data_IF_371668964633
#
_entry.id   IF_371668964633
#
_cell.length_a   1.000
_cell.length_b   1.000
_cell.length_c   1.000
_cell.angle_alpha   90.00
_cell.angle_beta   90.00
_cell.angle_gamma   90.00
#
_symmetry.space_group_name_H-M   'P 1'
#
loop_
_entity.id
_entity.type
_entity.pdbx_description
1 polymer ?
#
# COMPACT_ATOMS: atom_id res chain seq x y z
N UNK A 1 -5.94 19.34 -29.66
CA UNK A 1 -5.33 17.74 -29.17
C UNK A 1 -5.78 16.68 -28.32
N UNK A 2 -6.44 16.13 -28.33
CA UNK A 2 -6.79 15.10 -27.71
C UNK A 2 -5.72 13.47 -27.25
N UNK A 3 -4.64 14.27 -26.69
CA UNK A 3 -3.19 13.47 -26.06
C UNK A 3 -4.31 11.99 -25.31
N UNK A 4 -4.52 11.25 -25.99
CA UNK A 4 -5.30 10.32 -24.42
C UNK A 4 -3.84 10.16 -23.46
N UNK A 5 -4.36 9.92 -22.19
CA UNK A 5 -3.45 9.46 -21.33
C UNK A 5 -3.03 7.59 -21.55
N UNK A 6 -2.60 7.14 -22.49
CA UNK A 6 -2.36 5.63 -22.28
C UNK A 6 -1.23 5.65 -21.20
N UNK A 7 -1.67 4.39 -20.29
CA UNK A 7 -0.92 3.88 -19.56
C UNK A 7 0.57 3.36 -19.91
N UNK A 8 1.25 3.50 -19.14
CA UNK A 8 2.62 2.90 -19.38
C UNK A 8 2.72 1.24 -19.75
N UNK A 9 3.72 0.95 -20.41
CA UNK A 9 3.19 -0.96 -20.78
C UNK A 9 4.05 -1.51 -19.31
N UNK A 10 3.04 -2.53 -19.25
CA UNK A 10 3.05 -3.63 -18.67
C UNK A 10 4.32 -3.68 -17.63
N UNK A 11 5.63 -4.00 -18.82
CA UNK A 11 7.05 -4.47 -18.25
C UNK A 11 7.28 -3.21 -17.42
N UNK A 12 7.15 -1.74 -17.95
CA UNK A 12 7.38 -0.32 -17.28
C UNK A 12 7.23 -0.50 -16.20
N UNK A 13 5.76 -0.52 -15.55
CA UNK A 13 5.35 -0.63 -14.49
C UNK A 13 6.22 -1.79 -13.57
N UNK A 14 6.34 -2.59 -13.85
CA UNK A 14 7.38 -4.11 -13.16
C UNK A 14 8.51 -3.38 -12.88
N UNK A 15 9.25 -2.71 -13.63
CA UNK A 15 11.06 -2.27 -13.10
C UNK A 15 10.49 -1.34 -12.28
N UNK A 16 9.79 0.04 -12.82
CA UNK A 16 9.55 0.90 -11.56
C UNK A 16 9.18 0.07 -10.10
N UNK A 17 8.46 -0.67 -10.07
CA UNK A 17 8.22 -1.17 -8.72
C UNK A 17 9.47 -2.13 -8.17
N UNK A 18 10.52 -2.37 -9.20
CA UNK A 18 11.81 -3.13 -8.71
C UNK A 18 12.55 -2.46 -8.37
N UNK A 19 12.83 -0.77 -9.29
CA UNK A 19 13.33 0.21 -8.53
C UNK A 19 13.15 0.99 -7.42
N UNK A 20 11.88 0.68 -7.21
CA UNK A 20 11.28 1.22 -5.68
C UNK A 20 12.05 0.53 -4.62
N UNK A 21 11.44 -0.52 -4.85
CA UNK A 21 11.33 -1.71 -3.42
C UNK A 21 13.14 -1.91 -3.48
N UNK A 22 13.82 -1.57 -4.35
CA UNK A 22 15.82 -1.79 -4.40
C UNK A 22 15.76 -0.87 -3.25
N UNK A 23 15.60 0.56 -3.53
CA UNK A 23 15.73 1.69 -3.35
C UNK A 23 15.03 2.04 -1.26
N UNK A 24 13.88 1.36 -1.31
CA UNK A 24 13.37 1.04 0.07
C UNK A 24 14.32 0.23 0.99
N UNK A 25 15.01 -1.08 -0.12
CA UNK A 25 15.75 -2.04 0.90
C UNK A 25 17.05 -1.10 1.03
N UNK A 26 17.34 -0.31 0.53
CA UNK A 26 18.87 0.61 0.45
C UNK A 26 18.54 1.54 1.57
N UNK A 27 17.27 2.23 1.98
CA UNK A 27 16.84 3.09 3.01
C UNK A 27 16.95 2.65 4.47
N UNK A 28 16.52 0.58 4.24
CA UNK A 28 16.29 -0.23 5.92
C UNK A 28 17.67 0.21 5.65
N UNK A 29 18.52 -1.05 4.63
CA UNK A 29 19.66 -1.08 5.07
C UNK A 29 20.08 0.42 5.71
N UNK A 30 20.20 1.52 5.37
CA UNK A 30 21.03 2.10 6.11
C UNK A 30 20.20 2.67 7.35
N UNK A 31 19.33 2.99 7.51
CA UNK A 31 18.49 2.80 8.87
C UNK A 31 19.17 1.64 9.89
N UNK A 32 19.24 0.29 9.43
CA UNK A 32 19.50 -0.34 10.59
C UNK A 32 21.25 -0.50 10.83
N UNK A 33 22.10 -0.12 10.13
CA UNK A 33 23.40 0.18 10.03
C UNK A 33 23.99 1.37 10.58
N UNK A 34 23.01 2.82 10.15
CA UNK A 34 23.73 3.86 10.45
C UNK A 34 22.32 4.26 11.59
N UNK A 35 21.30 4.01 12.27
CA UNK A 35 20.35 5.11 12.76
C UNK A 35 20.30 4.57 14.07
N UNK A 36 19.49 2.93 14.07
CA UNK A 36 19.02 1.95 14.60
C UNK A 36 20.24 1.59 15.63
N UNK A 37 20.12 0.73 16.78
CA UNK A 37 21.00 -0.01 17.25
C UNK A 37 20.93 -1.49 16.64
N UNK A 38 22.27 -1.70 16.52
CA UNK A 38 22.63 -2.70 14.91
C UNK A 38 22.33 -4.09 15.76
N UNK A 39 21.54 -4.60 15.05
CA UNK A 39 21.15 -6.07 14.89
C UNK A 39 21.57 -6.91 14.04
N UNK A 40 22.31 -7.86 13.67
CA UNK A 40 22.71 -8.94 12.89
C UNK A 40 21.39 -9.17 12.06
N UNK A 41 20.48 -10.31 13.47
CA UNK A 41 19.24 -10.67 12.72
C UNK A 41 18.68 -10.06 12.18
N UNK A 42 18.23 -8.63 12.09
CA UNK A 42 17.36 -7.03 11.48
C UNK A 42 18.11 -7.19 10.13
N UNK A 43 19.90 -7.47 9.62
CA UNK A 43 19.78 -7.47 8.70
C UNK A 43 19.48 -8.29 8.09
N UNK A 44 19.98 -9.83 8.34
CA UNK A 44 19.85 -11.11 7.92
C UNK A 44 18.23 -11.13 7.17
N UNK A 45 17.42 -10.43 8.05
CA UNK A 45 15.46 -10.45 7.41
C UNK A 45 15.55 -9.53 6.55
N UNK A 46 16.04 -8.70 6.39
CA UNK A 46 16.05 -7.69 5.23
C UNK A 46 16.81 -7.95 3.98
N UNK A 47 17.72 -8.87 4.39
CA UNK A 47 18.48 -10.03 2.92
C UNK A 47 17.48 -10.37 2.51
N UNK A 48 17.11 -11.86 3.67
CA UNK A 48 16.15 -12.39 2.62
C UNK A 48 14.90 -11.78 2.11
N UNK A 49 14.15 -10.67 2.89
CA UNK A 49 12.90 -10.31 2.37
C UNK A 49 13.25 -9.67 0.99
N UNK A 50 14.29 -8.32 1.31
CA UNK A 50 14.82 -7.68 -0.29
C UNK A 50 14.88 -8.82 -1.53
N UNK A 51 15.97 -10.04 -1.29
CA UNK A 51 16.15 -10.99 -2.04
C UNK A 51 15.16 -12.03 -2.49
N UNK A 52 14.02 -11.91 -1.74
CA UNK A 52 12.74 -12.88 -2.10
C UNK A 52 11.51 -12.01 -3.17
N UNK A 53 11.70 -10.59 -2.35
CA UNK A 53 10.48 -9.90 -3.16
C UNK A 53 11.38 -9.57 -4.38
N UNK A 54 12.63 -9.12 -4.48
CA UNK A 54 13.42 -8.79 -5.96
C UNK A 54 12.86 -9.71 -6.82
N UNK A 55 13.20 -11.59 -6.12
CA UNK A 55 12.92 -12.47 -7.16
C UNK A 55 11.75 -13.02 -7.71
N UNK A 56 10.33 -11.99 -6.68
CA UNK A 56 9.09 -12.15 -7.37
C UNK A 56 9.04 -11.35 -8.06
N UNK A 57 9.65 -9.97 -8.54
CA UNK A 57 9.20 -8.78 -9.57
C UNK A 57 10.22 -9.08 -10.45
N UNK A 58 11.65 -9.47 -10.49
CA UNK A 58 11.84 -10.15 -11.41
C UNK A 58 11.20 -11.27 -12.52
N UNK A 59 10.24 -12.49 -11.60
CA UNK A 59 9.43 -13.48 -12.35
C UNK A 59 8.48 -12.80 -12.75
N UNK A 60 7.58 -11.79 -11.84
CA UNK A 60 6.32 -10.57 -12.82
C UNK A 60 7.04 -9.80 -14.22
N UNK A 61 8.55 -9.49 -14.18
CA UNK A 61 8.94 -8.98 -15.49
C UNK A 61 9.52 -9.52 -16.13
N UNK A 62 10.00 -10.72 -16.07
CA UNK A 62 10.07 -11.88 -17.41
C UNK A 62 8.74 -12.16 -17.98
N UNK A 63 7.39 -12.63 -16.92
CA UNK A 63 6.14 -12.53 -17.48
C UNK A 63 5.84 -11.85 -18.47
N UNK A 64 6.25 -10.20 -18.12
CA UNK A 64 5.59 -9.14 -19.02
C UNK A 64 6.38 -9.17 -20.57
N UNK A 65 5.52 -9.41 -21.38
CA UNK A 65 6.22 -9.33 -23.25
C UNK A 65 6.23 -7.81 -22.91
N UNK A 66 7.04 -7.49 -24.20
CA UNK A 66 7.43 -5.99 -24.53
C UNK A 66 6.22 -5.27 -25.72
N UNK A 67 4.95 -6.47 -26.52
CA UNK A 67 3.97 -6.14 -27.25
C UNK A 67 2.77 -6.18 -25.83
N UNK A 68 3.24 -6.22 -24.65
CA UNK A 68 1.71 -6.87 -23.97
C UNK A 68 1.06 -5.23 -23.86
N UNK A 69 -0.25 -4.77 -23.59
CA UNK A 69 -1.22 -4.00 -23.27
C UNK A 69 -1.95 -4.21 -22.34
N UNK A 70 -2.33 -3.01 -21.84
CA UNK A 70 -3.49 -2.97 -20.92
C UNK A 70 -4.70 -3.71 -21.59
N UNK A 71 -5.64 -4.41 -20.89
CA UNK A 71 -6.89 -4.26 -21.39
C UNK A 71 -7.89 -3.42 -21.46
N UNK A 72 -8.64 -3.40 -22.69
CA UNK A 72 -9.53 -2.24 -22.59
C UNK A 72 -10.39 -2.13 -21.88
N UNK A 73 -10.56 -1.34 -21.03
CA UNK A 73 -12.09 -1.14 -20.48
C UNK A 73 -13.50 -0.47 -20.65
N UNK A 74 -14.31 -1.13 -20.04
CA UNK A 74 -15.64 -0.30 -20.16
C UNK A 74 -16.11 1.12 -19.30
N UNK A 75 -15.34 1.60 -19.98
CA UNK A 75 -15.61 3.70 -19.63
C UNK A 75 -17.17 4.27 -18.80
N UNK A 76 -18.09 3.63 -19.64
CA UNK A 76 -19.29 4.02 -19.04
C UNK A 76 -20.09 3.05 -17.80
N UNK A 77 -19.83 2.37 -18.01
CA UNK A 77 -19.98 1.11 -16.22
C UNK A 77 -19.01 1.63 -15.56
N UNK A 78 -17.65 1.76 -15.49
CA UNK A 78 -16.49 2.44 -14.88
C UNK A 78 -17.18 3.97 -14.76
N UNK A 79 -17.31 5.01 -15.13
CA UNK A 79 -18.31 5.94 -14.59
C UNK A 79 -18.86 5.89 -13.70
N UNK A 80 -20.19 4.99 -13.91
CA UNK A 80 -21.04 5.27 -13.06
C UNK A 80 -20.92 4.68 -11.43
N UNK A 81 -20.17 3.37 -11.79
CA UNK A 81 -19.32 2.87 -10.64
C UNK A 81 -18.62 3.90 -9.92
N UNK A 82 -17.47 4.38 -10.42
CA UNK A 82 -17.38 5.26 -10.05
C UNK A 82 -17.38 6.63 -9.47
N UNK A 83 -18.16 7.04 -9.80
CA UNK A 83 -18.97 8.41 -9.56
C UNK A 83 -20.44 8.15 -8.17
N UNK A 84 -20.56 6.71 -8.23
CA UNK A 84 -21.39 6.32 -7.34
C UNK A 84 -21.11 5.77 -5.94
N UNK A 85 -19.55 5.07 -6.08
CA UNK A 85 -18.84 4.85 -4.89
C UNK A 85 -18.02 6.35 -3.93
N UNK A 86 -18.14 7.05 -5.09
CA UNK A 86 -17.35 8.30 -4.51
C UNK A 86 -18.46 9.18 -3.37
N UNK A 87 -19.70 8.87 -4.15
CA UNK A 87 -20.66 9.97 -3.29
C UNK A 87 -21.02 9.23 -2.05
N UNK A 88 -21.33 8.03 -2.25
CA UNK A 88 -21.42 6.67 -0.72
C UNK A 88 -20.07 7.14 0.42
N UNK A 89 -19.09 6.72 -0.59
CA UNK A 89 -17.75 6.87 0.62
C UNK A 89 -17.63 8.03 0.86
N UNK A 90 -17.85 9.43 0.33
CA UNK A 90 -17.55 10.82 0.61
C UNK A 90 -18.69 11.06 1.54
N UNK A 91 -19.97 11.13 1.11
CA UNK A 91 -21.14 11.61 1.89
C UNK A 91 -21.22 10.86 2.91
N UNK A 92 -21.58 9.09 2.82
CA UNK A 92 -21.88 8.44 3.84
C UNK A 92 -21.25 8.42 4.73
N UNK A 93 -19.72 7.61 3.99
CA UNK A 93 -18.52 6.81 4.95
C UNK A 93 -17.94 8.16 5.68
N UNK A 94 -17.34 9.08 5.13
CA UNK A 94 -16.43 10.06 5.64
C UNK A 94 -17.24 11.63 5.97
N UNK A 95 -18.43 12.23 5.20
CA UNK A 95 -18.53 13.07 6.10
C UNK A 95 -18.61 13.29 7.64
N UNK A 96 -19.16 12.45 8.08
CA UNK A 96 -19.28 12.03 9.33
C UNK A 96 -18.07 12.30 10.38
N UNK A 97 -17.43 12.13 10.05
CA UNK A 97 -15.98 12.14 10.39
C UNK A 97 -15.08 13.35 10.49
N UNK A 98 -15.25 14.06 8.96
CA UNK A 98 -15.13 15.80 8.99
C UNK A 98 -15.60 16.09 10.08
N UNK A 99 -17.42 15.92 10.29
CA UNK A 99 -18.10 16.86 11.64
C UNK A 99 -17.09 16.38 12.91
N UNK A 100 -16.81 15.39 13.29
CA UNK A 100 -16.60 15.01 14.44
C UNK A 100 -15.19 15.44 14.69
N UNK A 101 -14.35 15.24 13.36
CA UNK A 101 -12.99 15.89 13.65
C UNK A 101 -12.83 17.60 14.33
N UNK A 102 -13.95 18.21 13.66
CA UNK A 102 -13.68 19.99 13.53
C UNK A 102 -14.20 20.34 14.79
N UNK A 103 -15.07 19.14 14.90
CA UNK A 103 -15.29 19.51 16.64
C UNK A 103 -14.59 19.12 18.14
N UNK A 104 -13.78 17.93 17.46
CA UNK A 104 -13.39 17.42 18.48
C UNK A 104 -11.59 16.94 18.58
N UNK A 105 -11.31 17.27 17.04
CA UNK A 105 -9.92 16.68 16.95
C UNK A 105 -9.50 15.48 16.32
N UNK A 106 -8.34 15.66 15.91
CA UNK A 106 -8.14 13.91 15.35
C UNK A 106 -8.15 12.79 16.24
N UNK A 107 -7.68 13.07 17.48
CA UNK A 107 -7.24 11.94 18.34
C UNK A 107 -8.72 11.89 19.17
N UNK A 108 -9.82 12.47 19.62
CA UNK A 108 -11.15 11.71 19.58
C UNK A 108 -11.84 11.51 18.77
N UNK A 109 -11.75 11.91 17.49
CA UNK A 109 -12.75 11.54 16.32
C UNK A 109 -12.01 10.04 16.36
N UNK A 110 -11.10 9.40 16.38
CA UNK A 110 -10.58 8.31 16.42
C UNK A 110 -11.51 7.04 17.76
N UNK A 111 -11.16 7.72 18.79
CA UNK A 111 -12.58 7.04 19.76
C UNK A 111 -13.57 6.89 19.72
N UNK A 112 -14.41 8.33 18.50
CA UNK A 112 -15.83 8.11 18.73
C UNK A 112 -16.27 7.18 17.92
N UNK A 113 -16.36 5.96 18.56
CA UNK A 113 -17.18 4.39 18.47
C UNK A 113 -18.90 4.89 17.82
N UNK A 114 -19.96 6.52 17.59
CA UNK A 114 -21.01 7.10 17.28
C UNK A 114 -20.79 6.70 15.33
N UNK A 115 -19.70 7.19 15.06
CA UNK A 115 -19.17 7.57 13.69
C UNK A 115 -18.45 6.27 13.04
N UNK A 116 -17.99 5.08 13.42
CA UNK A 116 -17.16 3.76 13.56
C UNK A 116 -17.84 2.86 13.20
N UNK A 117 -19.22 2.73 13.25
CA UNK A 117 -20.25 1.32 13.35
C UNK A 117 -20.55 0.61 11.71
N UNK A 118 -20.23 1.44 10.70
CA UNK A 118 -20.60 0.34 9.25
C UNK A 118 -21.72 0.29 9.15
N UNK A 119 -22.32 0.14 8.18
CA UNK A 119 -23.38 -0.27 7.35
C UNK A 119 -23.64 -0.82 5.94
N UNK A 120 -25.10 -0.54 5.37
CA UNK A 120 -24.86 -1.06 4.03
C UNK A 120 -24.14 -0.37 3.48
N UNK A 121 -23.52 0.54 3.29
CA UNK A 121 -23.03 2.22 2.30
C UNK A 121 -21.81 1.47 2.67
N UNK A 122 -20.86 0.71 3.56
CA UNK A 122 -19.41 -0.01 3.73
C UNK A 122 -19.31 -0.57 2.31
N UNK A 123 -20.02 -1.52 1.87
CA UNK A 123 -20.32 -2.30 0.85
C UNK A 123 -19.66 -1.69 -0.34
N UNK A 124 -20.62 -0.64 -0.52
CA UNK A 124 -19.80 0.39 -1.80
C UNK A 124 -18.93 1.30 -1.37
N UNK A 125 -18.51 1.58 -0.48
CA UNK A 125 -17.47 2.34 -0.02
C UNK A 125 -15.59 1.43 0.33
N UNK A 126 -16.00 -0.12 0.18
CA UNK A 126 -15.29 -0.36 -0.30
C UNK A 126 -14.48 -0.90 -1.38
N UNK A 127 -15.35 -0.72 -2.67
CA UNK A 127 -14.84 -0.42 -4.20
C UNK A 127 -14.31 0.71 -4.14
N UNK A 128 -14.30 1.99 -3.76
CA UNK A 128 -13.52 3.09 -4.36
C UNK A 128 -12.08 2.79 -4.28
N UNK A 129 -11.58 2.49 -3.35
CA UNK A 129 -10.36 2.43 -3.97
C UNK A 129 -9.71 1.25 -4.47
N UNK A 130 -10.48 -0.06 -5.14
CA UNK A 130 -10.18 -0.16 -6.27
C UNK A 130 -10.49 -0.10 -7.81
N UNK A 131 -11.26 0.85 -7.52
CA UNK A 131 -12.03 1.57 -8.69
C UNK A 131 -11.14 3.05 -8.98
N UNK A 132 -10.21 3.13 -7.68
CA UNK A 132 -9.41 4.71 -7.95
C UNK A 132 -8.06 4.22 -8.78
N UNK A 133 -7.70 2.83 -8.20
CA UNK A 133 -6.93 1.95 -8.97
C UNK A 133 -6.92 1.51 -10.16
N UNK A 134 -8.33 1.10 -10.69
CA UNK A 134 -8.70 1.14 -12.18
C UNK A 134 -8.41 2.01 -13.03
N UNK A 135 -8.62 3.47 -12.57
CA UNK A 135 -8.67 4.65 -13.33
C UNK A 135 -7.24 5.06 -14.09
N UNK A 136 -6.24 4.13 -13.11
CA UNK A 136 -4.74 3.97 -13.85
C UNK A 136 -4.53 3.64 -14.99
N UNK A 137 -5.72 2.60 -15.79
CA UNK A 137 -5.68 1.98 -16.55
C UNK A 137 -6.85 2.37 -17.74
N UNK A 138 -7.92 3.01 -17.44
CA UNK A 138 -9.02 3.29 -18.34
C UNK A 138 -8.27 4.24 -19.14
N UNK A 139 -8.80 3.85 -20.40
CA UNK A 139 -7.95 4.92 -21.51
C UNK A 139 -9.30 6.41 -21.51
N UNK A 140 -9.19 7.31 -20.99
CA UNK A 140 -10.20 8.47 -20.77
C UNK A 140 -9.31 9.62 -21.31
N UNK A 141 -10.29 11.05 -21.88
CA UNK A 141 -9.59 12.40 -22.18
C UNK A 141 -9.18 12.77 -20.65
N UNK A 142 -7.95 13.12 -20.58
CA UNK A 142 -6.79 13.88 -19.75
C UNK A 142 -7.65 14.73 -18.84
N UNK A 143 -8.94 15.88 -19.21
CA UNK A 143 -9.44 16.81 -18.21
C UNK A 143 -10.66 15.95 -17.76
N UNK A 144 -11.16 14.52 -18.28
CA UNK A 144 -11.93 13.89 -17.58
C UNK A 144 -11.35 13.27 -16.45
N UNK A 145 -10.10 12.56 -16.88
CA UNK A 145 -8.57 12.07 -15.31
C UNK A 145 -8.74 12.76 -14.65
N UNK A 146 -8.29 14.27 -14.97
CA UNK A 146 -8.23 14.94 -14.14
C UNK A 146 -9.37 15.58 -12.95
N UNK A 147 -10.69 15.29 -13.75
CA UNK A 147 -11.86 15.08 -12.81
C UNK A 147 -11.82 14.56 -11.74
N UNK A 148 -11.60 12.64 -12.21
CA UNK A 148 -11.62 11.55 -10.86
C UNK A 148 -10.45 11.63 -10.11
N UNK A 149 -9.53 12.32 -10.15
CA UNK A 149 -8.28 12.36 -9.88
C UNK A 149 -8.32 13.53 -8.68
N UNK A 150 -9.19 14.80 -8.77
CA UNK A 150 -9.71 15.30 -7.59
C UNK A 150 -10.70 14.59 -6.46
N UNK A 151 -11.85 13.55 -7.09
CA UNK A 151 -12.66 12.79 -6.26
C UNK A 151 -11.46 12.21 -5.48
N UNK A 152 -11.00 11.06 -6.05
CA UNK A 152 -9.92 10.57 -5.12
C UNK A 152 -9.09 11.10 -4.59
N UNK A 153 -7.89 12.10 -4.93
CA UNK A 153 -7.41 13.19 -3.68
C UNK A 153 -8.48 13.52 -2.43
N UNK A 154 -9.85 13.87 -3.02
CA UNK A 154 -10.58 14.42 -1.63
C UNK A 154 -10.71 13.26 -0.44
N UNK A 155 -11.19 12.16 -1.49
CA UNK A 155 -11.10 11.11 0.07
C UNK A 155 -9.84 10.12 0.47
N UNK A 156 -8.21 10.64 -0.65
CA UNK A 156 -7.41 10.41 0.12
C UNK A 156 -7.35 11.76 1.50
N UNK A 157 -7.28 12.39 1.29
CA UNK A 157 -7.18 13.57 2.27
C UNK A 157 -8.00 13.73 3.28
N UNK A 158 -8.98 12.98 3.11
CA UNK A 158 -9.70 12.86 4.12
C UNK A 158 -9.10 12.01 5.22
N UNK A 159 -8.97 10.75 4.31
CA UNK A 159 -8.44 9.46 5.12
C UNK A 159 -6.44 9.59 5.72
N UNK A 160 -5.92 10.66 5.08
CA UNK A 160 -4.69 11.14 5.70
C UNK A 160 -4.92 12.25 6.65
N UNK A 161 -5.61 13.18 7.02
CA UNK A 161 -6.02 14.24 7.52
C UNK A 161 -6.73 13.79 8.82
N UNK A 162 -7.84 13.35 8.35
CA UNK A 162 -9.25 13.49 9.35
C UNK A 162 -9.48 12.37 10.06
N UNK A 163 -8.98 10.92 9.62
CA UNK A 163 -8.87 10.08 10.02
C UNK A 163 -7.40 8.77 10.97
N UNK A 164 -6.48 10.10 9.72
CA UNK A 164 -4.96 8.96 10.22
C UNK A 164 -4.78 8.11 9.36
N UNK A 165 -5.59 7.52 8.61
CA UNK A 165 -5.49 5.84 8.34
C UNK A 165 -4.48 6.00 6.72
N UNK A 166 -3.46 5.36 7.29
CA UNK A 166 -1.86 5.56 5.99
C UNK A 166 -1.77 4.69 4.93
N UNK A 167 -2.81 3.35 5.26
CA UNK A 167 -2.31 2.03 4.30
C UNK A 167 -2.67 2.26 3.09
N UNK A 168 -4.04 2.36 3.07
CA UNK A 168 -5.02 2.36 1.47
C UNK A 168 -4.84 3.40 0.72
N UNK A 169 -4.66 4.85 1.52
CA UNK A 169 -4.10 6.02 0.58
C UNK A 169 -2.94 5.86 -0.27
N UNK A 170 -1.90 5.57 0.86
CA UNK A 170 -1.12 5.06 0.10
C UNK A 170 -0.62 4.54 -1.11
N UNK A 171 -0.93 3.29 -0.84
CA UNK A 171 -1.42 2.24 -1.54
C UNK A 171 -1.70 2.81 -3.27
N UNK A 172 -3.22 3.28 -3.23
CA UNK A 172 -3.26 3.95 -4.07
C UNK A 172 -2.32 5.18 -4.82
N UNK A 173 -1.96 5.82 -3.99
CA UNK A 173 -1.02 7.35 -4.33
C UNK A 173 0.34 7.02 -5.11
N UNK A 174 0.85 5.56 -4.45
CA UNK A 174 1.82 5.00 -4.88
C UNK A 174 1.81 4.10 -6.13
N UNK A 175 0.83 3.19 -6.25
CA UNK A 175 -0.10 2.75 -7.40
C UNK A 175 0.32 3.42 -8.77
N UNK A 176 -0.51 4.98 -8.67
CA UNK A 176 -0.77 6.02 -9.37
C UNK A 176 0.43 6.69 -9.81
N UNK A 177 1.34 6.70 -8.60
CA UNK A 177 3.10 7.30 -8.87
C UNK A 177 3.60 6.29 -10.20
N UNK A 178 3.71 5.38 -9.36
CA UNK A 178 4.13 4.32 -10.83
C UNK A 178 3.63 3.94 -12.11
N UNK A 179 2.41 4.65 -12.49
CA UNK A 179 1.92 4.64 -13.57
C UNK A 179 1.83 5.73 -14.10
N UNK A 180 2.57 6.91 -13.60
CA UNK A 180 2.82 8.11 -14.41
C UNK A 180 3.56 8.44 -15.34
N UNK A 181 3.24 8.88 -16.47
CA UNK A 181 4.22 8.50 -17.59
C UNK A 181 5.66 9.25 -17.64
N UNK A 182 5.79 10.20 -16.56
CA UNK A 182 7.50 10.71 -16.54
C UNK A 182 8.24 9.96 -16.44
N UNK A 183 9.41 9.99 -17.28
CA UNK A 183 10.75 9.68 -16.93
C UNK A 183 11.14 9.78 -15.64
N UNK A 184 11.27 8.44 -14.30
CA UNK A 184 11.63 9.35 -13.05
C UNK A 184 12.62 9.84 -12.87
N UNK A 185 13.93 10.24 -13.49
CA UNK A 185 15.09 10.90 -13.45
C UNK A 185 15.04 11.97 -14.36
N UNK A 186 13.77 13.04 -14.23
CA UNK A 186 13.76 14.09 -14.86
C UNK A 186 13.67 15.07 -13.63
N UNK A 187 14.31 16.10 -14.23
CA UNK A 187 14.39 16.91 -12.96
C UNK A 187 13.15 17.38 -12.12
N UNK A 188 12.01 17.82 -12.80
CA UNK A 188 10.06 17.98 -12.27
C UNK A 188 9.61 16.83 -11.57
N UNK A 189 10.21 15.34 -12.03
CA UNK A 189 9.99 14.48 -11.28
C UNK A 189 10.87 14.52 -9.83
N UNK A 190 11.85 14.46 -9.93
CA UNK A 190 12.78 14.59 -8.67
C UNK A 190 11.96 15.82 -7.84
N UNK A 191 11.64 16.80 -8.04
CA UNK A 191 11.42 17.60 -7.28
C UNK A 191 9.54 17.15 -7.26
N UNK A 192 9.17 16.41 -7.78
CA UNK A 192 7.68 16.36 -7.11
C UNK A 192 7.75 14.78 -5.92
N UNK A 193 8.64 14.17 -6.62
CA UNK A 193 9.55 13.31 -5.52
C UNK A 193 9.57 13.71 -4.11
N UNK A 194 10.54 14.67 -4.14
CA UNK A 194 11.19 15.61 -2.71
C UNK A 194 9.94 16.35 -2.75
N UNK A 195 9.45 17.20 -3.25
CA UNK A 195 7.89 17.50 -2.46
C UNK A 195 7.24 16.44 -2.10
N UNK A 196 7.01 15.41 -2.38
CA UNK A 196 6.05 14.14 -2.20
C UNK A 196 6.66 13.94 -0.35
N UNK A 197 7.76 13.96 -0.45
CA UNK A 197 8.45 13.24 0.64
C UNK A 197 8.51 14.14 2.04
N UNK A 198 8.65 15.33 1.87
CA UNK A 198 8.57 17.00 2.36
C UNK A 198 6.75 16.45 3.14
N UNK A 199 6.16 16.39 1.95
CA UNK A 199 4.67 16.38 2.40
C UNK A 199 4.48 15.15 3.24
N UNK A 200 5.12 13.85 3.14
CA UNK A 200 4.85 12.49 3.97
C UNK A 200 5.83 13.55 5.42
N UNK A 201 7.02 13.69 5.67
CA UNK A 201 6.92 14.11 7.10
C UNK A 201 6.53 14.89 7.22
N UNK A 202 5.74 15.93 7.06
CA UNK A 202 4.68 17.05 7.59
C UNK A 202 3.53 16.27 7.80
N UNK A 203 3.03 15.37 7.22
CA UNK A 203 1.87 14.52 7.59
C UNK A 203 1.95 13.70 8.78
N UNK A 204 3.12 13.13 8.61
CA UNK A 204 3.75 11.91 10.11
C UNK A 204 3.83 13.27 11.25
N UNK A 205 4.73 14.02 10.80
CA UNK A 205 4.31 15.16 12.07
C UNK A 205 3.19 15.55 12.81
N UNK A 206 2.12 15.93 11.94
CA UNK A 206 0.92 16.39 11.95
C UNK A 206 -0.01 15.21 12.63
N UNK A 207 -0.08 14.15 12.38
CA UNK A 207 -1.13 13.26 12.71
C UNK A 207 -0.18 12.12 14.11
N UNK A 208 1.00 12.50 13.91
CA UNK A 208 1.63 11.94 15.20
C UNK A 208 1.46 12.47 16.19
N UNK A 209 1.38 13.87 16.13
CA UNK A 209 1.00 14.83 17.32
C UNK A 209 -0.32 14.85 17.45
N UNK A 210 -1.23 14.74 16.32
CA UNK A 210 -2.65 14.65 16.76
C UNK A 210 -3.34 13.59 16.90
N UNK A 211 -3.08 12.30 16.99
CA UNK A 211 -2.97 11.09 17.50
C UNK A 211 -2.69 11.28 19.26
N UNK A 212 -1.43 11.90 19.77
CA UNK A 212 -0.93 11.40 20.86
C UNK A 212 -1.87 12.53 21.76
N UNK A 213 -2.60 11.75 23.33
CA UNK A 213 -3.33 12.10 23.96
C UNK A 213 -2.31 13.36 25.10
N UNK A 214 -1.39 12.86 24.78
CA UNK A 214 -0.36 14.43 25.65
C UNK A 214 -0.21 15.40 25.20
N UNK A 215 -0.56 15.73 23.86
CA UNK A 215 -0.40 16.68 23.24
C UNK A 215 -1.26 17.55 24.00
N UNK A 216 -2.58 17.54 24.28
CA UNK A 216 -3.73 18.47 25.00
C UNK A 216 -3.43 18.95 26.35
N UNK A 217 -2.27 17.87 26.93
CA UNK A 217 -2.45 17.36 28.52
C UNK A 217 -0.62 17.98 29.01
N UNK A 218 -0.12 17.65 28.34
CA UNK A 218 1.72 18.13 28.76
C UNK A 218 2.67 18.56 27.83
N UNK A 219 2.21 18.79 26.60
CA UNK A 219 2.62 19.02 25.59
C UNK A 219 3.65 18.08 24.53
N UNK A 220 3.87 18.34 23.32
CA UNK A 220 4.44 17.63 22.30
C UNK A 220 5.94 17.28 22.49
N UNK A 221 6.53 15.93 23.00
CA UNK A 221 8.15 15.89 22.49
C UNK A 221 8.23 14.75 21.69
N UNK A 222 9.32 15.30 20.35
CA UNK A 222 9.61 14.10 19.60
C UNK A 222 10.66 13.06 20.06
N UNK A 223 11.65 13.65 21.26
CA UNK A 223 12.51 12.73 22.00
C UNK A 223 11.89 11.68 22.96
N UNK A 224 10.91 11.93 23.84
CA UNK A 224 10.06 10.96 24.41
C UNK A 224 9.39 9.84 23.82
N UNK A 225 8.73 10.69 22.27
CA UNK A 225 7.83 9.87 21.28
C UNK A 225 8.94 8.64 21.05
N UNK A 226 10.35 8.99 19.93
CA UNK A 226 11.27 8.29 19.80
C UNK A 226 11.43 7.09 20.52
N UNK A 227 11.68 7.41 21.86
CA UNK A 227 12.62 6.64 23.08
C UNK A 227 11.32 5.21 23.51
N UNK A 228 10.01 6.31 23.28
CA UNK A 228 8.81 5.14 24.33
C UNK A 228 7.73 4.87 23.25
N UNK A 229 7.78 4.97 22.31
CA UNK A 229 6.26 4.59 21.36
C UNK A 229 7.06 2.87 20.71
N UNK A 230 6.28 1.95 20.71
CA UNK A 230 6.10 0.87 20.53
C UNK A 230 7.13 0.53 19.25
N UNK A 231 7.32 1.20 18.42
CA UNK A 231 7.96 0.88 16.70
C UNK A 231 8.94 0.59 16.78
N UNK A 232 9.56 1.26 18.26
CA UNK A 232 11.02 1.17 18.68
C UNK A 232 11.73 -0.02 19.22
N UNK A 233 10.32 -0.63 19.96
CA UNK A 233 10.92 -1.18 21.33
C UNK A 233 12.05 -2.36 20.61
N UNK A 234 11.62 -3.11 19.21
CA UNK A 234 12.82 -4.39 18.66
C UNK A 234 13.73 -3.26 17.68
N UNK A 235 13.57 -2.22 17.73
CA UNK A 235 14.74 -1.75 16.88
C UNK A 235 14.46 -0.38 17.30
N UNK A 236 15.38 -0.33 18.75
CA UNK A 236 15.58 1.37 19.27
C UNK A 236 16.69 2.12 18.48
N UNK A 237 16.57 3.62 19.24
CA UNK A 237 17.74 4.26 18.50
C UNK A 237 18.69 4.88 19.64
N UNK A 238 19.92 4.88 19.44
CA UNK A 238 20.91 5.07 20.06
C UNK A 238 20.99 6.50 21.04
N UNK A 239 20.58 6.83 22.18
CA UNK A 239 20.13 7.57 22.87
C UNK A 239 21.48 9.39 22.32
N UNK A 240 22.43 8.56 22.06
CA UNK A 240 23.72 10.01 21.40
C UNK A 240 22.84 10.73 20.31
N UNK A 241 22.44 9.01 19.79
CA UNK A 241 21.90 9.69 17.81
C UNK A 241 20.49 10.41 18.38
N UNK A 242 19.51 9.81 19.20
CA UNK A 242 18.58 11.12 19.44
C UNK A 242 18.90 12.37 19.86
N UNK A 243 19.72 12.10 21.26
CA UNK A 243 20.22 13.84 21.82
C UNK A 243 20.81 14.65 20.85
N UNK A 244 21.94 14.29 19.96
CA UNK A 244 22.65 14.92 18.81
C UNK A 244 21.58 15.38 17.42
N UNK A 245 20.76 14.81 17.20
CA UNK A 245 19.79 14.95 16.44
C UNK A 245 18.51 15.98 16.52
N UNK A 246 18.66 15.88 17.91
CA UNK A 246 17.51 17.45 18.94
C UNK A 246 18.55 18.11 19.02
N UNK A 247 19.62 18.37 19.48
CA UNK A 247 20.07 19.52 19.51
C UNK A 247 20.88 20.30 17.90
N UNK A 248 21.13 19.30 16.82
CA UNK A 248 21.55 20.02 16.07
C UNK A 248 20.44 20.34 14.54
N UNK A 249 19.61 18.95 14.89
CA UNK A 249 18.77 19.19 13.78
C UNK A 249 17.02 18.61 14.19
N UNK A 250 16.44 19.50 15.05
CA UNK A 250 15.42 18.88 15.59
C UNK A 250 14.20 18.60 14.17
N UNK A 251 13.84 19.27 13.54
CA UNK A 251 13.54 19.03 12.51
C UNK A 251 13.35 17.66 11.89
N UNK A 252 14.83 17.06 12.19
CA UNK A 252 14.92 15.56 11.35
C UNK A 252 14.25 14.69 12.07
N UNK A 253 13.96 15.13 13.32
CA UNK A 253 13.14 13.60 14.25
C UNK A 253 11.65 12.68 13.96
N UNK A 254 10.72 14.22 13.28
CA UNK A 254 9.86 13.31 11.83
C UNK A 254 10.31 12.63 11.08
N UNK A 255 11.39 12.94 10.28
CA UNK A 255 12.03 12.19 9.33
C UNK A 255 12.39 10.62 9.93
N UNK A 256 13.51 10.86 10.77
CA UNK A 256 13.52 9.71 11.68
C UNK A 256 12.45 8.38 12.03
N UNK A 257 11.32 9.24 12.49
CA UNK A 257 9.69 8.38 12.77
C UNK A 257 9.49 7.80 11.79
N UNK A 258 9.38 8.05 10.38
CA UNK A 258 9.14 8.18 9.49
C UNK A 258 9.78 6.90 8.75
N UNK A 259 10.58 7.24 8.15
CA UNK A 259 12.36 5.87 8.35
C UNK A 259 12.02 4.56 9.04
N UNK A 260 11.79 5.19 10.72
CA UNK A 260 11.65 3.51 11.37
C UNK A 260 10.65 3.04 10.94
N UNK A 261 9.20 4.09 10.95
CA UNK A 261 8.16 3.23 10.32
C UNK A 261 7.68 2.53 9.10
N UNK A 262 8.84 3.07 8.41
CA UNK A 262 9.38 2.05 7.16
C UNK A 262 10.15 0.87 7.53
N UNK A 263 10.25 0.61 8.51
CA UNK A 263 12.00 -0.18 8.97
C UNK A 263 11.76 -1.13 9.66
N UNK A 264 10.91 -1.02 10.62
CA UNK A 264 10.60 -1.43 12.04
C UNK A 264 9.68 -3.19 11.94
N UNK A 265 8.95 -3.37 10.58
CA UNK A 265 8.56 -4.81 10.63
C UNK A 265 9.62 -5.41 10.31
N UNK A 266 10.95 -5.05 9.61
CA UNK A 266 11.82 -6.08 9.72
C UNK A 266 12.14 -6.91 10.99
N UNK A 267 12.28 -5.90 11.83
CA UNK A 267 12.86 -6.26 13.34
C UNK A 267 11.83 -6.79 14.20
N UNK A 268 10.73 -6.30 14.01
CA UNK A 268 9.78 -7.40 13.82
C UNK A 268 9.12 -9.09 13.51
N UNK A 269 9.77 -9.17 12.13
CA UNK A 269 9.88 -10.18 11.70
C UNK A 269 10.95 -11.08 12.41
N UNK A 270 11.74 -10.32 12.54
CA UNK A 270 13.34 -11.27 13.46
C UNK A 270 12.55 -11.51 14.38
N UNK A 271 11.79 -11.10 15.43
CA UNK A 271 11.37 -11.74 16.32
C UNK A 271 10.43 -12.58 16.64
N UNK A 272 9.11 -12.44 15.35
CA UNK A 272 8.24 -13.17 14.94
C UNK A 272 9.09 -15.04 14.55
N UNK A 273 10.21 -14.80 14.05
CA UNK A 273 10.99 -15.86 13.37
C UNK A 273 11.53 -16.62 14.70
N UNK A 274 11.93 -15.93 15.63
CA UNK A 274 12.69 -16.26 16.96
C UNK A 274 11.94 -17.01 17.57
N UNK A 275 11.04 -16.08 18.51
CA UNK A 275 10.34 -15.87 19.47
C UNK A 275 8.35 -16.91 19.04
N UNK A 276 8.16 -16.60 18.06
CA UNK A 276 6.82 -16.44 17.41
C UNK A 276 6.41 -18.13 17.68
N UNK A 277 5.24 -18.71 18.43
CA UNK A 277 4.82 -19.86 18.28
C UNK A 277 4.43 -20.38 17.16
N UNK A 278 5.39 -20.54 15.65
CA UNK A 278 5.20 -20.80 14.63
C UNK A 278 5.03 -22.42 14.64
N UNK A 279 4.20 -22.93 14.24
CA UNK A 279 4.07 -24.23 14.27
C UNK A 279 4.69 -24.70 12.21
N UNK A 280 4.46 -25.88 12.12
CA UNK A 280 4.62 -26.22 10.79
C UNK A 280 3.71 -26.13 10.20
N UNK A 281 2.40 -26.24 11.06
CA UNK A 281 1.03 -25.39 10.08
C UNK A 281 0.69 -24.26 11.28
N UNK A 282 0.02 -23.49 10.68
CA UNK A 282 0.17 -21.87 10.96
C UNK A 282 -1.53 -21.66 12.02
N UNK A 283 -1.27 -20.78 12.58
CA UNK A 283 -3.05 -20.71 13.83
C UNK A 283 -4.13 -20.76 12.52
N UNK A 284 -4.03 -20.27 11.56
CA UNK A 284 -5.27 -19.45 10.93
C UNK A 284 -6.41 -18.41 11.24
N UNK A 285 -5.20 -17.95 12.86
CA UNK A 285 -6.00 -16.75 13.25
C UNK A 285 -6.10 -15.47 13.06
N UNK A 286 -5.61 -14.90 12.31
CA UNK A 286 -5.48 -14.34 11.73
C UNK A 286 -6.30 -13.68 10.33
N UNK A 287 -6.23 -15.01 9.55
CA UNK A 287 -7.28 -14.42 8.76
C UNK A 287 -8.66 -14.85 9.33
N UNK A 288 -8.87 -15.36 10.32
CA UNK A 288 -9.91 -15.14 10.96
C UNK A 288 -10.82 -14.21 11.09
N UNK A 289 -9.42 -13.72 11.96
CA UNK A 289 -9.48 -11.90 12.18
C UNK A 289 -10.40 -11.20 11.56
N UNK A 290 -9.91 -11.30 10.29
CA UNK A 290 -9.92 -10.60 9.17
C UNK A 290 -11.63 -11.03 8.63
N UNK A 291 -11.80 -11.90 8.23
CA UNK A 291 -13.28 -12.48 7.75
C UNK A 291 -14.48 -11.76 8.95
N UNK A 292 -13.42 -12.28 9.79
CA UNK A 292 -14.49 -11.30 11.11
C UNK A 292 -14.67 -10.07 11.30
N UNK A 293 -13.58 -9.49 10.84
CA UNK A 293 -13.52 -7.78 11.21
C UNK A 293 -15.34 -7.50 9.86
N UNK A 294 -15.01 -8.10 8.43
CA UNK A 294 -15.91 -7.76 7.32
C UNK A 294 -17.40 -8.74 7.89
N UNK A 295 -17.64 -9.47 8.69
CA UNK A 295 -18.95 -10.25 9.03
C UNK A 295 -19.55 -9.71 10.24
N UNK A 296 -18.93 -8.47 10.80
CA UNK A 296 -19.32 -7.87 11.89
C UNK A 296 -19.31 -9.00 13.43
N UNK A 297 -18.39 -10.06 13.08
CA UNK A 297 -17.98 -11.15 14.12
C UNK A 297 -17.83 -10.51 15.44
N UNK A 298 -17.97 -11.27 16.67
CA UNK A 298 -16.93 -10.86 17.87
C UNK A 298 -16.03 -11.46 17.46
N UNK A 299 -14.88 -10.57 17.84
CA UNK A 299 -13.86 -10.98 17.56
C UNK A 299 -12.78 -10.79 19.10
N UNK A 300 -13.19 -10.96 19.74
CA UNK A 300 -12.50 -10.60 21.08
C UNK A 300 -11.87 -11.95 21.61
N UNK A 301 -12.02 -12.97 21.40
CA UNK A 301 -11.91 -13.85 21.81
C UNK A 301 -10.56 -14.66 20.66
N UNK A 302 -11.15 -14.27 19.33
CA UNK A 302 -9.91 -14.67 18.43
C UNK A 302 -8.61 -13.57 18.58
N UNK A 303 -9.09 -12.26 19.02
CA UNK A 303 -7.79 -11.36 19.33
C UNK A 303 -7.36 -11.67 20.49
N UNK A 304 -7.58 -12.05 21.64
CA UNK A 304 -6.50 -12.48 22.69
C UNK A 304 -6.28 -13.49 22.30
N UNK A 305 -6.35 -15.13 21.48
CA UNK A 305 -5.60 -15.98 21.01
C UNK A 305 -4.44 -15.62 20.27
N UNK A 306 -5.07 -14.41 19.44
CA UNK A 306 -4.15 -13.76 18.27
C UNK A 306 -2.33 -13.21 19.88
N UNK A 307 -2.65 -12.68 20.63
CA UNK A 307 -2.04 -11.89 21.28
C UNK A 307 -1.20 -12.84 22.20
N UNK A 308 -1.52 -14.33 22.64
CA UNK A 308 -0.97 -15.29 22.91
C UNK A 308 -0.22 -15.77 22.38
N UNK A 309 0.20 -15.96 20.84
CA UNK A 309 0.76 -16.28 19.73
C UNK A 309 1.61 -15.35 19.33
N UNK A 310 1.14 -14.14 19.27
CA UNK A 310 2.18 -13.11 19.05
C UNK A 310 2.06 -11.93 19.89
N UNK A 311 2.43 -11.67 21.08
CA UNK A 311 2.19 -10.60 22.46
C UNK A 311 2.76 -9.12 21.71
N UNK A 312 3.38 -9.27 20.17
CA UNK A 312 3.62 -7.90 19.76
C UNK A 312 2.33 -7.79 18.89
N UNK A 313 1.13 -8.37 18.85
CA UNK A 313 0.05 -8.03 17.44
C UNK A 313 -0.59 -6.69 17.54
N UNK A 314 -0.63 -6.23 16.36
CA UNK A 314 -0.88 -4.43 16.75
C UNK A 314 0.21 -3.82 15.94
N UNK A 315 1.37 -4.28 16.40
CA UNK A 315 2.74 -3.11 15.37
C UNK A 315 2.38 -4.22 13.58
N UNK A 316 3.30 -2.95 13.32
CA UNK A 316 2.88 -3.35 11.37
C UNK A 316 4.32 -4.32 11.49
N UNK A 317 3.39 -5.51 10.88
CA UNK A 317 4.42 -6.53 10.04
C UNK A 317 4.21 -6.63 8.70
N UNK A 318 5.47 -7.73 8.41
CA UNK A 318 5.80 -7.53 6.94
C UNK A 318 4.63 -8.90 6.48
N UNK A 319 4.05 -8.82 5.52
CA UNK A 319 3.64 -9.57 4.37
C UNK A 319 4.17 -11.20 5.28
N UNK A 320 5.41 -11.50 5.51
CA UNK A 320 6.13 -12.57 5.45
C UNK A 320 5.70 -13.23 7.31
N UNK A 321 5.69 -12.72 8.09
CA UNK A 321 5.57 -12.48 9.23
C UNK A 321 4.10 -12.86 9.42
N UNK A 322 3.07 -12.62 8.47
CA UNK A 322 1.70 -12.73 8.34
C UNK A 322 1.34 -14.15 8.20
N UNK A 323 2.09 -14.70 6.86
CA UNK A 323 2.04 -15.47 6.72
C UNK A 323 2.24 -16.90 6.93
N UNK A 324 3.03 -16.71 7.98
CA UNK A 324 3.95 -17.44 8.76
C UNK A 324 3.28 -17.59 10.15
N UNK A 325 2.48 -16.98 10.87
CA UNK A 325 1.49 -17.03 11.76
C UNK A 325 0.62 -17.45 11.04
N UNK A 326 -0.25 -17.14 10.05
CA UNK A 326 -1.43 -18.34 9.63
C UNK A 326 -1.27 -19.91 8.84
N UNK A 327 -0.26 -19.63 8.20
CA UNK A 327 0.22 -20.88 7.05
C UNK A 327 1.00 -21.25 7.66
N UNK A 328 1.65 -21.69 8.77
CA UNK A 328 3.12 -21.82 9.41
C UNK A 328 4.08 -21.87 8.23
N UNK A 329 5.39 -22.67 8.17
CA UNK A 329 6.58 -23.07 7.45
C UNK A 329 6.03 -23.65 5.85
N UNK A 330 4.64 -24.59 5.77
CA UNK A 330 5.14 -25.87 4.96
C UNK A 330 3.68 -24.58 4.22
N UNK A 331 2.69 -24.08 4.99
CA UNK A 331 2.04 -23.30 4.28
C UNK A 331 2.41 -22.25 3.53
N UNK A 332 2.72 -21.57 3.75
CA UNK A 332 3.58 -20.37 3.58
C UNK A 332 4.50 -20.80 2.25
N UNK A 333 5.29 -21.97 2.62
CA UNK A 333 6.30 -21.84 1.19
C UNK A 333 5.22 -22.72 0.06
N UNK A 334 4.17 -23.45 0.53
CA UNK A 334 3.34 -23.96 -0.52
C UNK A 334 2.89 -22.64 -1.41
N UNK A 335 2.56 -21.47 -0.70
CA UNK A 335 1.64 -20.68 -0.99
C UNK A 335 2.61 -19.68 -2.33
N UNK A 336 4.19 -19.30 -1.51
CA UNK A 336 5.38 -18.96 -2.39
C UNK A 336 5.62 -19.90 -3.36
N UNK A 337 5.84 -20.97 -3.74
CA UNK A 337 5.39 -21.97 -4.78
C UNK A 337 4.62 -22.36 -5.43
N UNK A 338 3.32 -21.90 -5.62
CA UNK A 338 2.23 -21.58 -6.28
C UNK A 338 2.21 -20.29 -6.99
N UNK A 339 2.69 -19.31 -6.16
CA UNK A 339 3.03 -18.10 -7.10
C UNK A 339 3.70 -17.89 -7.72
N UNK A 340 5.24 -18.62 -7.49
CA UNK A 340 6.74 -18.90 -8.92
C UNK A 340 5.91 -20.03 -9.71
N UNK A 341 5.33 -20.82 -9.54
CA UNK A 341 4.42 -21.80 -10.64
C UNK A 341 3.61 -21.13 -11.53
N UNK A 342 2.62 -20.21 -10.52
CA UNK A 342 1.76 -19.33 -11.55
C UNK A 342 2.63 -18.54 -12.88
N UNK A 343 3.37 -17.85 -12.10
CA UNK A 343 4.39 -16.52 -12.60
C UNK A 343 5.56 -17.16 -14.15
N UNK A 344 5.99 -18.70 -13.79
CA UNK A 344 6.49 -19.41 -14.75
C UNK A 344 5.70 -19.79 -15.75
N UNK A 345 4.51 -20.45 -15.37
CA UNK A 345 3.30 -21.59 -16.29
C UNK A 345 3.12 -20.74 -16.98
N UNK A 346 2.21 -19.44 -16.02
CA UNK A 346 1.07 -19.01 -16.85
C UNK A 346 1.20 -18.47 -17.95
N UNK A 347 0.14 -18.72 -19.18
CA UNK A 347 0.26 -18.42 -20.44
C UNK A 347 0.38 -16.58 -20.59
N UNK A 348 1.33 -16.11 -21.81
CA UNK A 348 2.06 -15.15 -21.66
C UNK A 348 0.76 -14.09 -22.69
N UNK A 349 -0.63 -14.36 -22.10
CA UNK A 349 -1.48 -13.63 -23.15
C UNK A 349 -1.14 -11.93 -23.08
N UNK A 350 -1.67 -11.54 -23.98
CA UNK A 350 -1.54 -9.95 -23.73
C UNK A 350 -2.35 -9.15 -23.54
N UNK A 351 -3.50 -9.79 -22.86
CA UNK A 351 -4.13 -9.12 -21.67
C UNK A 351 -3.52 -9.66 -20.05
N UNK A 352 -2.41 -8.55 -19.79
CA UNK A 352 -2.11 -8.60 -18.36
C UNK A 352 -3.50 -9.21 -17.04
N UNK A 353 -3.13 -10.20 -16.72
CA UNK A 353 -4.11 -10.68 -15.71
C UNK A 353 -4.08 -9.62 -14.08
N UNK A 354 -5.07 -9.14 -13.86
CA UNK A 354 -5.23 -7.73 -13.08
C UNK A 354 -4.65 -8.42 -11.60
N UNK A 355 -4.73 -9.89 -11.71
CA UNK A 355 -4.30 -10.78 -10.24
C UNK A 355 -2.27 -10.24 -10.12
N UNK A 356 -1.77 -10.09 -11.41
CA UNK A 356 0.05 -10.07 -11.73
C UNK A 356 -0.23 -8.57 -11.03
N UNK A 357 -0.60 -7.68 -11.67
CA UNK A 357 -0.68 -5.93 -11.24
C UNK A 357 -1.03 -5.90 -9.91
N UNK A 358 -1.54 -6.13 -9.26
CA UNK A 358 -1.86 -6.44 -7.65
C UNK A 358 -0.64 -6.79 -6.68
N UNK A 359 -0.62 -8.08 -7.47
CA UNK A 359 0.76 -8.78 -6.60
C UNK A 359 2.15 -8.20 -6.91
N UNK A 360 2.16 -7.92 -7.87
CA UNK A 360 3.82 -6.63 -7.97
C UNK A 360 3.58 -5.60 -6.80
N UNK A 361 2.16 -5.60 -6.82
CA UNK A 361 2.33 -4.14 -5.55
C UNK A 361 2.10 -4.47 -4.22
N UNK A 362 1.83 -5.69 -3.65
CA UNK A 362 1.88 -6.41 -2.65
C UNK A 362 3.17 -6.54 -2.36
N UNK A 363 4.21 -7.15 -3.28
CA UNK A 363 5.38 -7.43 -2.82
C UNK A 363 6.39 -6.13 -2.90
N UNK A 364 5.73 -5.36 -3.27
CA UNK A 364 6.23 -3.67 -3.29
C UNK A 364 6.45 -3.69 -1.85
N UNK A 365 5.38 -3.60 -0.99
CA UNK A 365 5.26 -3.11 -0.15
C UNK A 365 5.03 -4.12 1.24
N UNK A 366 5.78 -5.59 1.04
CA UNK A 366 5.57 -6.33 1.58
C UNK A 366 6.68 -6.46 2.56
N UNK A 367 7.58 -5.60 2.51
CA UNK A 367 8.68 -5.29 3.45
C UNK A 367 8.32 -4.36 4.75
N UNK A 368 7.24 -3.47 4.27
CA UNK A 368 6.91 -2.22 5.29
C UNK A 368 5.68 -2.67 5.81
N UNK A 369 4.92 -3.45 5.50
CA UNK A 369 3.53 -3.39 5.42
C UNK A 369 2.98 -4.89 4.93
N UNK A 370 1.76 -5.48 5.58
CA UNK A 370 1.05 -6.41 5.44
C UNK A 370 -0.59 -6.10 4.72
N UNK A 371 0.05 -5.44 2.97
CA UNK A 371 -1.36 -4.37 2.93
C UNK A 371 -2.54 -5.29 2.52
N UNK A 372 -1.96 -6.77 2.18
CA UNK A 372 -3.45 -7.78 2.17
C UNK A 372 -3.73 -7.93 4.03
N UNK A 373 -2.84 -8.09 4.90
CA UNK A 373 -3.22 -8.73 6.19
C UNK A 373 -4.86 -7.95 6.67
N UNK A 374 -5.19 -6.78 6.84
CA UNK A 374 -5.77 -6.20 7.42
C UNK A 374 -6.86 -7.02 5.93
N UNK A 375 -8.16 -7.14 6.70
CA UNK A 375 -9.35 -7.81 6.10
C UNK A 375 -10.15 -7.20 4.98
N UNK A 376 -10.19 -5.81 4.58
CA UNK A 376 -9.98 -4.75 3.96
C UNK A 376 -9.03 -4.87 2.64
N UNK A 377 -7.90 -5.36 2.99
CA UNK A 377 -6.90 -5.81 1.69
C UNK A 377 -7.36 -7.09 1.14
N UNK A 378 -7.52 -7.96 1.74
CA UNK A 378 -7.58 -9.19 0.99
C UNK A 378 -8.94 -8.84 0.51
N UNK A 379 -10.70 -8.44 1.20
CA UNK A 379 -11.38 -8.19 -0.06
C UNK A 379 -11.06 -7.33 -1.20
N UNK A 380 -10.41 -6.01 -0.87
CA UNK A 380 -9.96 -5.49 -2.19
C UNK A 380 -8.82 -5.36 -2.83
N UNK A 381 -8.34 -6.71 -2.77
CA UNK A 381 -7.55 -7.32 -3.97
C UNK A 381 -8.88 -8.23 -4.60
N UNK A 382 -9.54 -9.00 -4.06
CA UNK A 382 -10.51 -9.79 -4.60
C UNK A 382 -11.75 -8.98 -5.19
N UNK A 383 -12.19 -8.09 -4.82
CA UNK A 383 -12.99 -6.70 -5.72
C UNK A 383 -12.56 -6.17 -6.61
N UNK A 384 -10.77 -6.06 -6.66
CA UNK A 384 -10.00 -5.31 -7.66
C UNK A 384 -10.14 -6.54 -8.55
N UNK A 385 -9.42 -7.70 -8.59
CA UNK A 385 -9.42 -8.97 -9.65
C UNK A 385 -11.06 -8.93 -10.23
N UNK A 386 -11.70 -9.28 -9.25
CA UNK A 386 -13.68 -8.69 -10.09
C UNK A 386 -13.90 -8.02 -11.00
N UNK A 387 -13.70 -6.90 -10.22
CA UNK A 387 -13.80 -5.54 -11.24
C UNK A 387 -12.84 -5.60 -12.44
N UNK A 388 -11.49 -6.18 -12.42
CA UNK A 388 -10.64 -6.02 -13.91
C UNK A 388 -11.13 -7.11 -14.65
N UNK A 389 -11.92 -8.20 -14.58
CA UNK A 389 -12.18 -9.24 -15.07
C UNK A 389 -13.94 -8.58 -15.49
N UNK A 390 -14.15 -8.03 -14.85
CA UNK A 390 -15.76 -7.75 -15.53
C UNK A 390 -15.49 -6.23 -15.74
N UNK A 391 -14.85 -5.44 -16.24
CA UNK A 391 -14.78 -4.59 -16.47
C UNK A 391 -13.83 -4.47 -18.08
N UNK A 392 -13.04 -5.48 -17.94
CA UNK A 392 -11.89 -5.86 -19.36
C UNK A 392 -13.18 -6.56 -20.25
N UNK A 393 -12.97 -5.65 -21.33
CA UNK A 393 -13.57 -6.61 -22.48
C UNK A 393 -12.19 -7.36 -23.38
N UNK A 394 -13.34 -8.71 -23.08
CA UNK A 394 -12.76 -9.49 -23.31
C UNK A 394 -13.05 -9.58 -25.02
N UNK A 395 -11.95 -9.86 -25.64
CA UNK A 395 -11.59 -9.58 -27.03
C UNK A 395 -12.71 -10.19 -27.74
N UNK A 396 -14.29 -9.91 -28.37
CA UNK A 396 -14.72 -10.30 -28.74
C UNK A 396 -15.28 -9.41 -29.65
N UNK A 397 -14.89 -9.82 -31.06
CA UNK A 397 -15.28 -9.21 -32.70
C UNK A 397 -15.20 -8.02 -32.70
N UNK A 398 -14.63 -7.93 -34.11
CA UNK A 398 -14.49 -6.55 -34.93
C UNK A 398 -14.52 -5.23 -34.46
N UNK A 399 -12.49 -4.67 -34.14
CA UNK A 399 -12.92 -3.55 -34.78
C UNK A 399 -11.36 -4.02 -35.26
N UNK A 400 -11.02 -4.26 -36.91
CA UNK A 400 -9.93 -3.55 -37.50
C UNK A 400 -10.02 -2.24 -37.53
N UNK A 401 -8.92 -1.92 -37.30
CA UNK A 401 -8.61 -0.21 -37.10
C UNK A 401 -7.47 -0.69 -38.36
N UNK A 402 -8.00 0.06 -39.57
CA UNK A 402 -7.02 0.39 -40.51
C UNK A 402 -6.11 0.69 -40.24
N UNK A 403 -4.97 -0.34 -40.21
CA UNK A 403 -3.67 0.11 -40.89
C UNK A 403 -3.41 0.96 -41.73
N UNK A 404 -3.08 2.76 -41.32
CA UNK A 404 -2.90 3.60 -42.60
C UNK A 404 -1.68 3.12 -42.93
N UNK A 405 -1.41 2.12 -43.74
CA UNK A 405 -0.35 2.22 -44.61
C UNK A 405 -0.07 3.48 -44.98
N UNK A 406 1.10 4.26 -44.38
CA UNK A 406 2.18 4.83 -44.83
C UNK A 406 2.92 4.34 -45.99
N UNK A 407 2.27 4.58 -47.21
CA UNK A 407 2.76 4.55 -48.53
C UNK A 407 2.01 4.86 -49.34
N UNK A 408 1.70 6.36 -49.45
CA UNK A 408 1.46 7.06 -50.80
C UNK A 408 2.20 8.16 -51.01
N UNK A 409 3.30 8.03 -51.72
CA UNK A 409 3.49 8.90 -53.00
C UNK A 409 3.84 10.81 -53.05
N UNK A 410 5.05 10.53 -52.52
CA UNK A 410 5.86 11.18 -52.64
C UNK A 410 5.84 11.95 -54.18
N UNK A 411 4.91 12.73 -54.74
CA UNK A 411 4.53 13.34 -56.03
C UNK A 411 4.28 15.04 -56.20
N UNK A 412 4.87 15.43 -56.64
CA UNK A 412 4.86 17.19 -56.55
C UNK A 412 5.23 18.20 -55.52
#
# INVERSE_FOLDING_TARGET
MNVNMQSISPRVFVMRASILYALMGIIQLLHITFVAEFDIRSLLVLEGTVTLGMILLLLSYLRMSQSMEWPAFNQRVFKWLFLSTFVITFVCSRLPYIFVFLEKGLYLTRLDTSVGGGGWYSAFSILFYPLCILLAFIDIPRRKYYGYAVLMFAVISVDFIILGTRNAPFFVLLFHLLMLRVRFFRVRSICCLVALAIFMVVLVDYQTRGRSADVLTVGWDWVATIRYSWIFDNMPIPSDVVSSTNEVFPVLMPLIYLVQYVTHSMAEFGVVLEHGAIGIFGSGLYFEDQVCLLLACDRQAIQDAILQINPRAGTYQTLYASLLLDFGFIGTLILILLLVIYLLSGRKNGHVSGFVVYIVMVVLVSGIDNYIYNGLGVWRFGVFVALWYALSRRGGGLTTWPVRSGNELSGH
#
